data_IF_387211002190
#
_entry.id   IF_387211002190
#
_cell.length_a   1.000
_cell.length_b   1.000
_cell.length_c   1.000
_cell.angle_alpha   90.00
_cell.angle_beta   90.00
_cell.angle_gamma   90.00
#
_symmetry.space_group_name_H-M   'P 1'
#
loop_
_entity.id
_entity.type
_entity.pdbx_description
1 polymer ?
#
# COMPACT_ATOMS: atom_id res chain seq x y z
N UNK A 1 19.17 -16.94 20.50
CA UNK A 1 18.55 -17.13 19.61
C UNK A 1 19.23 -18.54 18.52
N UNK A 2 18.45 -19.59 17.88
CA UNK A 2 19.04 -20.05 17.21
C UNK A 2 18.89 -19.98 15.70
N UNK A 3 19.97 -19.07 15.14
CA UNK A 3 20.20 -19.26 13.56
C UNK A 3 19.77 -20.62 13.22
N UNK A 4 19.17 -21.09 13.04
CA UNK A 4 18.81 -22.03 12.08
C UNK A 4 19.18 -22.07 10.53
N UNK A 5 20.65 -22.21 9.74
CA UNK A 5 20.92 -21.57 8.95
C UNK A 5 20.08 -22.37 7.83
N UNK A 6 19.01 -23.09 7.73
CA UNK A 6 18.33 -23.85 7.16
C UNK A 6 16.62 -23.52 6.82
N UNK A 7 16.27 -22.47 7.71
CA UNK A 7 14.91 -22.45 7.54
C UNK A 7 14.28 -21.58 6.32
N UNK A 8 13.48 -22.47 5.44
CA UNK A 8 13.10 -21.44 4.11
C UNK A 8 12.88 -20.46 4.31
N UNK A 9 13.04 -19.86 3.36
CA UNK A 9 12.74 -18.16 3.14
C UNK A 9 12.03 -18.07 2.00
N UNK A 10 11.89 -16.75 1.86
CA UNK A 10 11.33 -16.11 0.73
C UNK A 10 10.95 -14.50 0.70
N UNK A 11 11.41 -14.04 -0.15
CA UNK A 11 10.91 -12.37 -0.32
C UNK A 11 9.45 -12.43 -0.99
N UNK A 12 8.92 -11.32 0.00
CA UNK A 12 7.77 -10.96 -0.36
C UNK A 12 7.77 -9.40 -1.32
N UNK A 13 6.77 -9.21 -2.51
CA UNK A 13 7.59 -8.05 -2.74
C UNK A 13 6.02 -7.28 -2.65
N UNK A 14 5.87 -6.16 -2.55
CA UNK A 14 4.62 -5.42 -2.40
C UNK A 14 4.84 -3.99 -3.37
N UNK A 15 4.30 -3.75 -4.30
CA UNK A 15 3.81 -3.21 -5.32
C UNK A 15 2.96 -2.67 -5.69
N UNK A 16 2.59 -1.54 -6.68
CA UNK A 16 1.38 -0.99 -7.74
C UNK A 16 1.61 -0.70 -8.56
N UNK A 17 0.36 -1.15 -10.18
CA UNK A 17 0.75 -0.73 -11.13
C UNK A 17 0.44 0.54 -11.92
N UNK A 18 0.51 1.55 -12.59
CA UNK A 18 0.20 2.43 -12.94
C UNK A 18 -1.24 1.86 -14.04
N UNK A 19 -1.76 2.62 -14.56
CA UNK A 19 -2.88 2.41 -15.38
C UNK A 19 -2.87 3.41 -16.29
N UNK A 20 -2.11 3.85 -17.69
CA UNK A 20 -2.36 4.61 -18.38
C UNK A 20 -3.78 4.60 -19.49
N UNK A 21 -4.46 3.44 -19.15
CA UNK A 21 -5.50 3.54 -19.63
C UNK A 21 -6.96 3.84 -18.94
N UNK A 22 -6.94 4.48 -17.70
CA UNK A 22 -7.91 4.69 -16.62
C UNK A 22 -8.28 4.62 -16.18
N UNK A 23 -7.55 3.13 -15.54
CA UNK A 23 -7.90 2.39 -14.13
C UNK A 23 -7.53 3.06 -13.53
N UNK A 24 -8.01 2.64 -12.04
CA UNK A 24 -7.24 3.25 -11.04
C UNK A 24 -6.16 2.63 -10.56
N UNK A 25 -5.47 3.24 -10.06
CA UNK A 25 -4.05 2.55 -9.35
C UNK A 25 -4.21 1.16 -8.23
N UNK A 26 -3.45 0.46 -8.27
CA UNK A 26 -3.86 -0.68 -7.65
C UNK A 26 -2.87 -1.39 -6.74
N UNK A 27 -3.13 -2.12 -5.58
CA UNK A 27 -1.77 -2.83 -5.03
C UNK A 27 -1.91 -4.52 -5.73
N UNK A 28 -0.31 -4.58 -5.48
CA UNK A 28 -0.38 -6.44 -6.14
C UNK A 28 0.48 -6.92 -4.89
N UNK A 29 0.73 -8.19 -4.73
CA UNK A 29 2.07 -8.97 -4.07
C UNK A 29 2.33 -10.39 -5.18
N UNK A 30 3.71 -10.53 -5.06
CA UNK A 30 4.65 -11.22 -5.39
C UNK A 30 5.06 -12.16 -4.65
N UNK A 31 5.72 -13.20 -4.97
CA UNK A 31 6.75 -14.01 -3.40
C UNK A 31 7.69 -14.43 -4.49
N UNK A 32 8.79 -14.51 -4.13
CA UNK A 32 9.72 -15.14 -4.95
C UNK A 32 9.88 -16.74 -4.83
N UNK A 33 10.44 -17.42 -5.85
CA UNK A 33 10.81 -18.71 -6.03
C UNK A 33 11.79 -19.06 -4.88
N UNK A 34 11.01 -19.64 -3.74
CA UNK A 34 12.21 -19.52 -2.64
C UNK A 34 12.97 -18.37 -2.71
N UNK A 35 14.25 -18.76 -2.16
CA UNK A 35 15.38 -17.43 -1.99
C UNK A 35 15.67 -16.97 -3.29
N UNK A 36 15.34 -17.10 -3.91
CA UNK A 36 15.95 -16.45 -5.39
C UNK A 36 15.04 -15.49 -6.18
N UNK A 37 16.20 -14.05 -5.84
CA UNK A 37 15.24 -12.74 -5.74
C UNK A 37 14.55 -12.72 -7.33
N UNK A 38 15.36 -13.54 -8.33
CA UNK A 38 15.11 -13.29 -9.82
C UNK A 38 14.20 -13.90 -10.44
N UNK A 39 13.17 -14.37 -9.63
CA UNK A 39 12.06 -15.33 -9.61
C UNK A 39 10.81 -14.66 -9.29
N UNK A 40 9.40 -13.93 -9.74
CA UNK A 40 8.35 -14.14 -8.67
C UNK A 40 7.44 -14.65 -8.79
N UNK A 41 7.18 -15.18 -7.76
CA UNK A 41 5.74 -15.67 -8.39
C UNK A 41 4.13 -14.68 -8.09
N UNK A 42 3.05 -13.92 -9.05
CA UNK A 42 2.06 -13.47 -8.27
C UNK A 42 1.32 -13.98 -7.78
N UNK A 43 1.08 -13.75 -6.49
CA UNK A 43 -0.29 -13.56 -5.78
C UNK A 43 -1.67 -13.12 -6.49
N UNK A 44 -2.65 -14.01 -5.87
CA UNK A 44 -4.07 -13.76 -6.70
C UNK A 44 -4.18 -13.89 -8.40
N UNK A 45 -3.52 -14.80 -9.02
CA UNK A 45 -3.33 -15.03 -10.10
C UNK A 45 -2.86 -14.02 -11.39
N UNK A 46 -2.42 -13.16 -10.57
CA UNK A 46 -1.88 -11.72 -11.12
C UNK A 46 -2.87 -10.35 -10.75
N UNK A 47 -4.00 -10.69 -10.59
CA UNK A 47 -4.92 -9.87 -9.71
C UNK A 47 -4.52 -9.01 -8.54
N UNK A 48 -4.81 -7.62 -8.25
CA UNK A 48 -4.44 -6.75 -7.32
C UNK A 48 -5.16 -7.60 -6.39
N UNK A 49 -4.37 -7.71 -5.06
CA UNK A 49 -4.53 -8.16 -3.81
C UNK A 49 -5.48 -7.17 -2.94
N UNK A 50 -5.47 -5.70 -3.26
CA UNK A 50 -6.05 -5.00 -2.43
C UNK A 50 -6.72 -3.37 -3.65
N UNK A 51 -7.85 -2.89 -3.37
CA UNK A 51 -7.93 -1.75 -4.56
C UNK A 51 -8.79 -0.68 -3.58
N UNK A 52 -8.85 0.20 -3.88
CA UNK A 52 -9.73 1.55 -3.18
C UNK A 52 -10.72 1.72 -3.81
N UNK A 53 -11.78 1.85 -3.18
CA UNK A 53 -13.30 2.70 -3.38
C UNK A 53 -13.40 3.71 -2.71
N UNK A 54 -12.54 4.23 -2.00
CA UNK A 54 -12.59 5.66 -0.97
C UNK A 54 -11.59 7.00 -1.62
N UNK A 55 -12.05 7.99 -1.32
CA UNK A 55 -10.16 8.78 -1.32
C UNK A 55 -10.63 9.30 -2.28
N UNK A 56 -9.38 9.01 -3.54
CA UNK A 56 -8.91 9.45 -4.87
C UNK A 56 -9.54 7.86 -5.32
N UNK A 57 -9.35 7.14 -5.48
CA UNK A 57 -9.78 5.58 -5.67
C UNK A 57 -8.35 5.36 -6.17
N UNK A 58 -7.59 5.83 -6.36
CA UNK A 58 -6.07 5.06 -6.76
C UNK A 58 -5.22 5.46 -5.55
N UNK A 59 -4.47 4.30 -5.48
CA UNK A 59 -3.27 4.29 -4.30
C UNK A 59 -1.90 3.60 -5.21
N UNK A 60 -1.20 4.25 -4.60
CA UNK A 60 0.59 3.74 -4.58
C UNK A 60 1.26 3.72 -3.55
N UNK A 61 2.68 3.68 -4.18
CA UNK A 61 3.89 3.40 -3.27
C UNK A 61 3.35 2.71 -1.63
N UNK A 62 3.00 1.55 -1.81
CA UNK A 62 2.95 0.32 -0.73
C UNK A 62 3.75 0.43 -0.30
N UNK A 63 3.56 0.02 1.53
CA UNK A 63 4.04 -0.28 2.32
C UNK A 63 3.23 -1.75 3.24
N UNK A 64 4.40 -2.68 3.11
CA UNK A 64 3.59 -3.76 3.83
C UNK A 64 4.51 -3.84 5.20
N UNK A 65 3.69 -4.55 6.30
CA UNK A 65 4.34 -4.73 7.80
C UNK A 65 3.39 -5.81 8.38
N UNK A 66 4.12 -6.73 9.05
CA UNK A 66 3.69 -7.64 10.20
C UNK A 66 3.35 -7.03 11.61
N UNK A 67 2.09 -7.07 12.08
CA UNK A 67 2.68 -7.23 13.41
C UNK A 67 3.09 -8.33 14.25
N UNK A 68 4.60 -8.50 14.61
CA UNK A 68 4.80 -9.68 15.41
C UNK A 68 4.21 -10.29 16.73
N UNK A 69 2.85 -9.21 17.29
CA UNK A 69 2.33 -9.36 18.89
C UNK A 69 1.17 -10.25 18.15
N UNK A 70 0.52 -9.66 17.28
CA UNK A 70 -0.73 -10.06 16.58
C UNK A 70 -0.72 -11.04 15.14
N UNK A 71 0.40 -11.16 14.79
CA UNK A 71 0.44 -11.79 13.42
C UNK A 71 -0.16 -11.37 12.35
N UNK A 72 -0.99 -10.07 12.38
CA UNK A 72 -1.68 -9.34 11.35
C UNK A 72 -0.65 -8.61 10.82
N UNK A 73 -0.84 -8.58 9.48
CA UNK A 73 -0.41 -8.05 7.99
C UNK A 73 -1.47 -6.63 8.13
N UNK A 74 -0.50 -5.60 7.47
CA UNK A 74 -0.95 -4.30 7.33
C UNK A 74 -0.43 -3.82 5.67
N UNK A 75 -1.12 -3.24 5.06
CA UNK A 75 -0.94 -2.74 3.71
C UNK A 75 -1.24 -1.36 3.83
N UNK A 76 -0.28 -0.18 3.80
CA UNK A 76 -0.36 1.15 3.67
C UNK A 76 -0.44 1.64 2.74
N UNK A 77 -0.82 2.61 1.90
CA UNK A 77 -0.75 3.33 0.89
C UNK A 77 -0.94 4.92 0.50
N UNK A 78 -0.02 5.42 -0.11
CA UNK A 78 -0.77 6.65 -0.51
C UNK A 78 -2.18 7.05 -1.40
N UNK A 79 -2.87 7.94 -0.74
CA UNK A 79 -4.17 8.41 -1.84
C UNK A 79 -3.84 8.92 -3.12
N UNK A 80 -3.90 8.47 -3.75
CA UNK A 80 -3.36 9.34 -5.08
C UNK A 80 -3.92 8.19 -6.48
N UNK A 81 -4.88 8.81 -6.99
CA UNK A 81 -4.96 8.53 -8.71
C UNK A 81 -4.31 9.64 -9.72
N UNK A 82 -3.09 8.94 -10.32
CA UNK A 82 -2.80 9.74 -11.98
C UNK A 82 -3.38 9.63 -12.50
N UNK A 83 -4.13 8.72 -13.28
CA UNK A 83 -4.61 8.11 -14.28
C UNK A 83 -6.36 7.43 -14.06
N UNK A 84 -6.89 8.33 -15.39
CA UNK A 84 -8.31 7.79 -14.89
C UNK A 84 -8.79 8.62 -14.18
N UNK A 85 -8.59 9.84 -13.41
CA UNK A 85 -8.71 10.53 -11.92
C UNK A 85 -9.33 11.90 -13.07
N UNK A 86 -9.54 12.97 -11.89
CA UNK A 86 -9.98 14.47 -11.90
C UNK A 86 -7.98 14.81 -12.07
N UNK A 87 -7.76 15.12 -13.26
CA UNK A 87 -6.24 15.51 -13.21
C UNK A 87 -6.07 16.99 -13.47
N UNK A 88 -5.91 17.02 -11.84
CA UNK A 88 -5.25 18.37 -11.62
C UNK A 88 -3.70 18.83 -12.16
N UNK A 89 -3.07 17.44 -12.20
CA UNK A 89 -1.31 17.65 -12.53
C UNK A 89 -0.48 17.52 -11.59
N UNK A 90 0.74 17.25 -11.24
CA UNK A 90 1.95 17.21 -10.37
C UNK A 90 1.77 18.20 -9.07
N UNK A 91 1.53 19.96 -9.89
CA UNK A 91 1.14 20.85 -9.33
C UNK A 91 0.30 21.01 -7.68
N UNK A 92 -0.79 20.38 -8.55
CA UNK A 92 -2.31 20.20 -7.52
C UNK A 92 -2.00 18.69 -6.78
N UNK A 93 -1.58 17.88 -7.48
CA UNK A 93 -0.86 16.62 -6.68
C UNK A 93 0.10 16.43 -5.16
N UNK A 94 0.93 17.68 -5.22
CA UNK A 94 2.22 17.85 -4.29
C UNK A 94 1.54 19.08 -3.39
N UNK A 95 0.38 19.99 -3.86
CA UNK A 95 0.05 21.12 -3.35
C UNK A 95 -1.12 21.25 -2.14
N UNK A 96 -1.94 20.03 -3.25
CA UNK A 96 -3.19 20.07 -2.75
C UNK A 96 -4.16 18.98 -3.03
N UNK A 97 -3.03 17.62 -2.35
CA UNK A 97 -3.73 16.55 -2.62
C UNK A 97 -4.52 16.01 -0.86
N UNK A 98 -4.58 14.46 -1.38
CA UNK A 98 -5.55 14.07 0.00
C UNK A 98 -4.19 13.76 0.67
N UNK A 99 -4.75 14.26 1.58
CA UNK A 99 -3.60 13.80 3.60
C UNK A 99 -3.98 12.58 3.95
N UNK A 100 -4.67 11.86 3.52
CA UNK A 100 -5.14 10.61 3.95
C UNK A 100 -3.80 9.48 3.06
N UNK A 101 -3.80 8.38 3.88
CA UNK A 101 -3.17 6.90 3.65
C UNK A 101 -4.95 5.85 3.84
N UNK A 102 -4.34 5.45 2.83
CA UNK A 102 -5.02 3.92 2.98
C UNK A 102 -4.71 2.74 3.80
N UNK A 103 -5.71 1.89 4.63
CA UNK A 103 -5.05 0.97 4.94
C UNK A 103 -5.65 0.20 4.73
N UNK A 104 -5.21 -1.30 4.84
CA UNK A 104 -6.44 -3.03 4.88
C UNK A 104 -5.26 -3.51 5.70
N UNK A 105 -5.50 -4.53 6.21
CA UNK A 105 -4.92 -5.27 7.24
C UNK A 105 -5.32 -7.30 7.28
N UNK A 106 -4.84 -8.10 7.16
CA UNK A 106 -5.33 -8.94 6.63
C UNK A 106 -4.11 -10.42 7.60
N UNK A 107 -5.19 -11.53 8.14
CA UNK A 107 -4.40 -11.98 8.93
C UNK A 107 -3.32 -13.04 8.28
N UNK A 108 -3.59 -13.23 6.65
CA UNK A 108 -3.21 -14.49 6.17
C UNK A 108 -2.55 -14.17 4.95
N UNK A 109 -2.31 -12.64 4.90
CA UNK A 109 -2.03 -11.98 3.13
C UNK A 109 -2.89 -12.39 2.10
N UNK A 110 -4.08 -13.28 2.18
CA UNK A 110 -4.92 -13.75 1.28
C UNK A 110 -6.67 -13.10 1.52
N UNK A 111 -6.77 -12.72 2.67
CA UNK A 111 -8.29 -12.34 3.12
C UNK A 111 -7.63 -10.44 3.75
N UNK A 112 -8.44 -9.91 2.50
CA UNK A 112 -7.67 -8.31 2.94
C UNK A 112 -9.35 -7.74 3.59
N UNK A 113 -9.01 -6.60 4.66
CA UNK A 113 -9.95 -5.91 5.55
C UNK A 113 -9.37 -4.50 5.06
N UNK A 114 -10.66 -3.65 4.57
CA UNK A 114 -10.40 -2.19 3.94
C UNK A 114 -11.04 -2.27 3.06
N UNK A 115 -10.72 -1.14 2.66
CA UNK A 115 -10.24 0.12 2.82
C UNK A 115 -10.54 0.99 4.00
N UNK A 116 -9.47 1.73 4.66
CA UNK A 116 -9.78 2.79 6.16
C UNK A 116 -8.81 3.94 4.95
N UNK A 117 -9.25 5.00 5.95
CA UNK A 117 -8.67 6.29 5.83
C UNK A 117 -8.24 6.38 7.17
N UNK A 118 -6.74 7.06 6.62
CA UNK A 118 -6.02 7.44 7.87
C UNK A 118 -5.71 9.09 7.52
N UNK A 119 -6.33 9.71 8.01
CA UNK A 119 -5.54 11.18 8.29
C UNK A 119 -4.42 11.54 8.92
N UNK A 120 -3.10 11.65 7.98
CA UNK A 120 -2.14 11.82 8.66
C UNK A 120 -2.03 13.56 9.26
N UNK A 121 -3.08 14.63 8.38
CA UNK A 121 -3.13 15.66 9.14
C UNK A 121 -3.48 16.05 10.66
N UNK A 122 -4.12 15.05 11.03
CA UNK A 122 -4.62 14.96 11.92
C UNK A 122 -3.60 15.22 13.55
N UNK A 123 -3.97 16.20 14.32
CA UNK A 123 -2.69 16.00 15.53
C UNK A 123 -3.97 15.23 16.95
N UNK A 124 -2.80 14.92 17.98
CA UNK A 124 -3.96 14.20 19.19
C UNK A 124 -4.70 15.27 19.92
N UNK A 125 -4.48 16.59 19.52
CA UNK A 125 -5.36 17.43 20.07
C UNK A 125 -6.29 18.39 19.46
N UNK A 126 -6.74 17.35 18.41
CA UNK A 126 -7.98 17.48 17.05
C UNK A 126 -7.59 18.90 15.82
N UNK A 127 -6.89 19.09 16.63
CA UNK A 127 -6.27 20.28 15.21
C UNK A 127 -5.48 19.38 13.49
N UNK A 128 -5.56 20.11 12.90
CA UNK A 128 -5.16 19.79 11.66
C UNK A 128 -3.80 20.35 11.10
N UNK A 129 -2.65 19.88 10.80
CA UNK A 129 -1.33 20.64 10.12
C UNK A 129 -1.96 20.54 8.79
N UNK A 130 -1.35 21.97 8.24
CA UNK A 130 -1.35 22.34 6.86
C UNK A 130 -0.34 21.48 6.02
N UNK A 131 -1.05 20.85 5.38
CA UNK A 131 -0.20 19.57 4.45
C UNK A 131 -0.68 19.61 3.37
N UNK A 132 0.36 19.58 2.05
CA UNK A 132 -0.11 19.34 0.33
C UNK A 132 -0.32 17.95 -0.11
N UNK A 133 0.13 17.04 0.97
CA UNK A 133 0.31 15.68 0.52
C UNK A 133 0.73 14.73 1.77
N UNK A 134 0.54 13.76 1.61
CA UNK A 134 0.66 12.75 2.22
C UNK A 134 1.18 11.06 1.48
N UNK A 135 2.55 11.29 1.46
CA UNK A 135 3.09 10.24 0.06
C UNK A 135 4.19 9.37 0.62
N UNK A 136 4.46 8.17 0.18
CA UNK A 136 5.03 6.55 0.09
C UNK A 136 5.73 6.99 1.74
N UNK A 137 4.45 6.42 2.17
CA UNK A 137 4.47 5.74 3.96
C UNK A 137 5.16 4.82 3.98
N UNK A 138 5.66 4.96 5.34
CA UNK A 138 6.82 3.89 5.69
C UNK A 138 6.15 3.47 7.52
N UNK A 139 6.54 2.09 8.05
CA UNK A 139 5.59 1.71 9.19
C UNK A 139 7.08 0.36 10.02
N UNK A 140 7.31 0.98 10.99
CA UNK A 140 8.63 0.62 11.86
C UNK A 140 7.88 -0.86 13.09
#
# INVERSE_FOLDING_TARGET
MSDCPNDPYAYLLVHFLEDPDGYAERIYLDVSDGDNPHRWIPFNGRRPVVTSDIGTTGVRDPHIIRNPQTGMWYIIATDLRVFGGDNGGWYEWSHHASTNLIVWQSPDLLHWEGPRMLDVSQRADGTHMQLGMAWACECL
#
